data_IF_526730496096
#
_entry.id   IF_526730496096
#
_cell.length_a   1.000
_cell.length_b   1.000
_cell.length_c   1.000
_cell.angle_alpha   90.00
_cell.angle_beta   90.00
_cell.angle_gamma   90.00
#
_symmetry.space_group_name_H-M   'P 1'
#
loop_
_entity.id
_entity.type
_entity.pdbx_description
1 polymer ?
#
# COMPACT_ATOMS: atom_id res chain seq x y z
N UNK A 1 -20.91 12.34 12.48
CA UNK A 1 -20.49 11.68 11.54
C UNK A 1 -19.87 10.11 12.41
N UNK A 2 -20.26 9.11 11.94
CA UNK A 2 -20.16 7.81 12.53
C UNK A 2 -18.08 7.71 12.35
N UNK A 3 -17.66 7.73 13.37
CA UNK A 3 -16.46 7.28 13.46
C UNK A 3 -16.23 5.74 13.64
N UNK A 4 -16.23 5.13 12.49
CA UNK A 4 -15.18 3.45 12.89
C UNK A 4 -14.21 3.51 13.47
N UNK A 5 -14.11 3.18 14.69
CA UNK A 5 -12.59 3.40 15.22
C UNK A 5 -12.93 1.74 15.64
N UNK A 6 -12.18 1.12 14.43
CA UNK A 6 -12.22 -0.34 13.62
C UNK A 6 -10.98 -0.74 14.72
N UNK A 7 -10.79 -1.40 15.04
CA UNK A 7 -9.89 -2.55 15.58
C UNK A 7 -9.27 -3.24 13.72
N UNK A 8 -8.38 -3.14 13.42
CA UNK A 8 -8.38 -3.33 12.08
C UNK A 8 -7.74 -5.41 12.06
N UNK A 9 -7.76 -5.87 13.48
CA UNK A 9 -7.61 -7.21 13.16
C UNK A 9 -9.12 -8.12 13.98
N UNK A 10 -9.96 -7.50 13.57
CA UNK A 10 -11.46 -7.79 13.96
C UNK A 10 -12.63 -8.64 13.16
N UNK A 11 -11.92 -8.98 11.86
CA UNK A 11 -12.47 -9.19 11.10
C UNK A 11 -13.12 -10.66 10.59
N UNK A 12 -14.34 -11.12 11.02
CA UNK A 12 -14.49 -12.78 10.50
C UNK A 12 -13.83 -13.29 9.17
N UNK A 13 -13.62 -14.98 9.08
CA UNK A 13 -12.83 -15.26 8.39
C UNK A 13 -13.43 -14.97 6.73
N UNK A 14 -15.13 -14.68 6.69
CA UNK A 14 -16.08 -14.13 5.81
C UNK A 14 -15.98 -12.73 5.28
N UNK A 15 -15.60 -12.07 6.04
CA UNK A 15 -15.28 -10.35 5.82
C UNK A 15 -13.53 -10.14 5.24
N UNK A 16 -13.14 -10.84 5.92
CA UNK A 16 -11.79 -11.04 5.08
C UNK A 16 -11.91 -11.62 3.82
N UNK A 17 -12.80 -12.65 3.37
CA UNK A 17 -13.06 -12.91 2.42
C UNK A 17 -13.86 -11.90 1.20
N UNK A 18 -14.04 -11.34 1.49
CA UNK A 18 -14.56 -10.02 0.61
C UNK A 18 -14.13 -8.92 0.33
N UNK A 19 -13.44 -8.58 1.43
CA UNK A 19 -12.29 -7.78 1.17
C UNK A 19 -11.07 -8.04 0.27
N UNK A 20 -10.69 -9.72 0.84
CA UNK A 20 -9.66 -9.99 -0.56
C UNK A 20 -10.12 -10.27 -2.14
N UNK A 21 -11.84 -10.44 -2.36
CA UNK A 21 -12.16 -10.81 -3.60
C UNK A 21 -12.28 -9.30 -3.90
N UNK A 22 -12.71 -8.51 -3.34
CA UNK A 22 -12.87 -6.98 -3.80
C UNK A 22 -11.37 -6.30 -4.31
N UNK A 23 -10.26 -6.83 -3.62
CA UNK A 23 -8.97 -6.47 -3.80
C UNK A 23 -8.75 -7.19 -5.72
N UNK A 24 -9.16 -8.21 -5.80
CA UNK A 24 -8.57 -9.32 -6.55
C UNK A 24 -9.38 -8.47 -8.23
N UNK A 25 -10.53 -7.97 -7.76
CA UNK A 25 -11.60 -7.37 -8.65
C UNK A 25 -11.01 -6.13 -8.69
N UNK A 26 -10.24 -5.02 -8.12
CA UNK A 26 -9.46 -3.54 -8.30
C UNK A 26 -8.66 -4.22 -8.61
N UNK A 27 -7.67 -4.64 -8.68
CA UNK A 27 -6.39 -5.54 -9.44
C UNK A 27 -6.65 -5.87 -10.41
N UNK A 28 -7.54 -6.62 -10.89
CA UNK A 28 -7.98 -6.80 -12.38
C UNK A 28 -8.64 -5.43 -12.93
N UNK A 29 -9.12 -4.55 -12.66
CA UNK A 29 -10.02 -3.24 -12.97
C UNK A 29 -8.82 -2.50 -13.43
N UNK A 30 -7.77 -2.05 -12.60
CA UNK A 30 -6.28 -1.38 -12.82
C UNK A 30 -5.73 -2.21 -13.96
N UNK A 31 -5.06 -3.60 -13.86
CA UNK A 31 -4.37 -4.30 -14.40
C UNK A 31 -4.47 -4.20 -16.45
N UNK A 32 -6.16 -3.89 -16.31
CA UNK A 32 -6.81 -3.98 -17.97
C UNK A 32 -6.13 -2.35 -18.18
N UNK A 33 -5.79 -1.44 -17.61
CA UNK A 33 -5.33 -0.10 -17.86
C UNK A 33 -4.10 0.33 -17.17
N UNK A 34 -3.15 -0.90 -17.16
CA UNK A 34 -1.76 -0.78 -16.33
C UNK A 34 -0.92 -1.18 -17.43
N UNK A 35 -1.04 -1.25 -18.86
CA UNK A 35 -0.08 -1.59 -19.62
C UNK A 35 0.52 -0.58 -20.19
N UNK A 36 0.67 1.11 -20.12
CA UNK A 36 0.92 2.36 -20.58
C UNK A 36 2.18 2.50 -19.20
N UNK A 37 3.59 2.55 -20.04
CA UNK A 37 4.43 3.09 -19.04
C UNK A 37 4.37 4.91 -18.67
N UNK A 38 3.64 5.17 -18.92
CA UNK A 38 3.27 6.75 -18.35
C UNK A 38 2.54 6.47 -17.12
N UNK A 39 2.05 5.36 -16.36
CA UNK A 39 1.15 5.46 -15.40
C UNK A 39 1.87 4.60 -14.17
N UNK A 40 1.50 5.57 -12.91
CA UNK A 40 1.76 4.96 -11.29
C UNK A 40 0.91 4.28 -11.10
N UNK A 41 1.40 3.03 -9.72
CA UNK A 41 0.16 2.35 -9.37
C UNK A 41 0.78 2.46 -7.72
N UNK A 42 0.51 2.85 -6.54
CA UNK A 42 0.56 2.61 -5.13
C UNK A 42 -0.55 1.82 -4.33
N UNK A 43 -0.35 0.49 -4.39
CA UNK A 43 -2.28 -0.21 -3.77
C UNK A 43 -1.34 -0.88 -2.65
N UNK A 44 -1.94 -0.38 -1.63
CA UNK A 44 -1.18 -0.96 0.02
C UNK A 44 -2.69 -2.00 0.67
N UNK A 45 -2.64 -2.57 1.56
CA UNK A 45 -3.73 -3.40 2.03
C UNK A 45 -4.01 -2.60 3.11
N UNK A 46 -4.36 -1.26 3.17
CA UNK A 46 -5.10 -0.45 4.17
C UNK A 46 -6.49 -0.21 4.26
N UNK A 47 -7.34 -0.85 5.20
CA UNK A 47 -8.92 0.10 5.01
C UNK A 47 -8.67 1.27 5.69
N UNK A 48 -8.67 2.01 4.43
CA UNK A 48 -8.19 3.77 4.94
C UNK A 48 -8.89 4.66 3.61
N UNK A 49 -9.40 6.05 3.45
CA UNK A 49 -9.94 6.59 2.46
C UNK A 49 -8.85 7.95 3.05
N UNK A 50 -8.64 8.51 1.90
CA UNK A 50 -7.85 10.08 1.90
C UNK A 50 -6.35 9.99 1.88
N UNK A 51 -5.86 8.87 1.52
CA UNK A 51 -4.57 8.68 2.18
C UNK A 51 -3.62 9.76 1.99
N UNK A 52 -3.73 10.66 1.00
CA UNK A 52 -2.95 11.64 0.14
C UNK A 52 -3.06 13.14 0.52
N UNK A 53 -4.20 13.14 1.89
CA UNK A 53 -4.85 14.85 1.98
C UNK A 53 -3.65 15.42 2.97
N UNK A 54 -2.91 14.92 3.89
CA UNK A 54 -2.16 15.60 5.09
C UNK A 54 -1.06 14.69 4.84
N UNK A 55 0.33 16.14 5.59
CA UNK A 55 1.98 15.57 5.38
C UNK A 55 1.95 13.78 6.36
N UNK A 56 1.21 13.72 7.57
CA UNK A 56 1.30 12.61 8.57
C UNK A 56 0.93 11.07 7.59
N UNK A 57 0.11 11.31 6.77
CA UNK A 57 -0.34 10.51 5.50
C UNK A 57 0.47 10.23 4.26
N UNK A 58 1.07 11.47 3.89
CA UNK A 58 1.62 11.28 2.91
C UNK A 58 3.01 11.25 2.59
N UNK A 59 3.82 11.77 3.88
CA UNK A 59 5.49 11.31 3.22
C UNK A 59 6.46 11.50 4.76
N UNK A 60 5.43 11.27 6.30
CA UNK A 60 5.65 11.19 7.57
C UNK A 60 6.44 9.99 7.72
N UNK A 61 7.34 9.81 8.89
CA UNK A 61 8.22 9.08 9.33
C UNK A 61 7.21 7.53 9.54
N UNK A 62 6.07 7.59 9.79
CA UNK A 62 4.64 6.73 10.23
C UNK A 62 3.98 6.43 9.16
N UNK A 63 4.41 7.23 7.80
CA UNK A 63 3.07 7.06 6.95
C UNK A 63 3.01 5.96 6.71
N UNK A 64 1.84 5.38 5.05
CA UNK A 64 1.57 4.17 4.56
C UNK A 64 2.94 3.95 3.84
N UNK A 65 3.09 2.88 3.63
CA UNK A 65 4.20 2.46 3.00
C UNK A 65 4.49 1.13 2.31
N UNK A 66 5.44 1.05 0.68
CA UNK A 66 5.58 -0.21 0.55
C UNK A 66 6.72 -0.53 0.28
N UNK A 67 7.40 -2.02 0.56
CA UNK A 67 8.80 -2.67 0.38
C UNK A 67 8.45 -4.03 1.48
N UNK A 68 10.14 -4.64 0.35
CA UNK A 68 9.71 -5.98 1.00
C UNK A 68 10.13 -5.76 2.86
N UNK A 69 10.84 -4.98 3.11
CA UNK A 69 11.06 -5.00 4.86
C UNK A 69 9.80 -4.22 5.51
N UNK A 70 8.75 -4.38 4.71
CA UNK A 70 7.32 -3.79 5.83
C UNK A 70 6.79 -4.77 6.12
N UNK A 71 6.25 -5.80 4.85
CA UNK A 71 5.74 -7.34 5.03
C UNK A 71 6.32 -8.46 5.65
N UNK A 72 7.48 -8.44 5.47
CA UNK A 72 8.67 -9.78 5.76
C UNK A 72 10.06 -9.15 6.07
N UNK A 73 9.85 -9.25 7.74
CA UNK A 73 11.51 -9.23 8.23
C UNK A 73 12.60 -10.16 7.72
N UNK A 74 12.97 -9.69 6.74
CA UNK A 74 14.17 -10.55 6.40
C UNK A 74 14.86 -10.95 7.57
N UNK A 75 15.31 -12.67 7.47
CA UNK A 75 16.85 -12.64 8.57
C UNK A 75 17.52 -12.14 8.42
N UNK A 76 18.44 -11.69 9.59
CA UNK A 76 19.63 -10.62 9.61
C UNK A 76 20.80 -10.74 9.21
N UNK A 77 20.83 -11.88 8.10
CA UNK A 77 21.91 -12.15 6.69
C UNK A 77 21.56 -11.82 5.78
N UNK A 78 22.43 -10.28 5.22
CA UNK A 78 22.50 -10.60 3.88
C UNK A 78 21.61 -10.51 2.92
N UNK A 79 20.87 -9.39 2.72
CA UNK A 79 20.35 -9.46 0.98
C UNK A 79 21.19 -8.18 0.79
N UNK A 80 21.61 -7.93 -0.25
CA UNK A 80 22.19 -6.75 -0.93
C UNK A 80 21.29 -6.07 -2.08
N UNK A 81 20.51 -6.51 -2.17
CA UNK A 81 19.26 -5.63 -2.08
C UNK A 81 18.35 -5.17 -1.57
N UNK A 82 18.80 -3.62 -1.00
CA UNK A 82 18.15 -2.99 -0.29
C UNK A 82 17.25 -1.95 -1.38
N UNK A 83 15.66 -3.11 -1.02
CA UNK A 83 14.43 -2.56 -1.44
C UNK A 83 14.17 -1.53 -0.78
N UNK A 84 14.18 -0.10 -1.30
CA UNK A 84 13.62 1.13 -0.40
C UNK A 84 11.92 0.98 0.26
N UNK A 85 12.02 1.11 1.51
CA UNK A 85 10.16 1.40 1.81
C UNK A 85 10.11 2.77 1.36
N UNK A 86 9.09 2.95 0.37
CA UNK A 86 8.63 3.74 -0.59
C UNK A 86 7.23 4.43 0.14
N UNK A 87 6.93 5.69 0.63
CA UNK A 87 6.38 6.13 0.80
C UNK A 87 5.56 7.02 -0.72
N UNK A 88 4.00 7.34 -0.49
CA UNK A 88 3.30 7.99 -1.39
C UNK A 88 4.02 9.30 -2.08
N UNK A 89 4.92 9.74 -1.34
CA UNK A 89 5.11 10.69 -1.81
C UNK A 89 6.59 10.26 -2.11
N UNK A 90 7.12 9.31 -2.00
CA UNK A 90 8.52 8.80 -2.67
C UNK A 90 8.03 7.85 -4.26
N UNK A 91 6.51 7.80 -4.18
CA UNK A 91 5.85 6.86 -5.21
C UNK A 91 5.57 8.15 -6.42
N UNK A 92 5.25 8.77 -5.93
CA UNK A 92 4.57 9.61 -7.02
C UNK A 92 5.73 10.92 -7.53
N UNK A 93 6.74 11.25 -6.33
CA UNK A 93 8.25 11.65 -6.70
C UNK A 93 8.83 10.80 -8.02
N UNK A 94 9.33 9.53 -7.85
CA UNK A 94 9.45 8.83 -8.57
C UNK A 94 8.95 8.51 -9.90
N UNK A 95 7.44 8.80 -10.37
CA UNK A 95 6.43 8.47 -11.28
C UNK A 95 6.55 10.03 -12.06
N UNK A 96 6.74 11.44 -11.31
CA UNK A 96 6.28 12.39 -12.07
C UNK A 96 7.69 12.82 -13.08
N UNK A 97 8.88 12.30 -12.56
CA UNK A 97 9.98 12.92 -12.50
C UNK A 97 10.66 11.68 -13.54
N UNK A 98 9.60 11.08 -14.06
CA UNK A 98 10.44 9.66 -14.75
C UNK A 98 11.69 8.68 -14.35
N UNK A 99 11.51 8.74 -13.24
CA UNK A 99 12.87 7.84 -12.36
C UNK A 99 11.98 6.15 -12.36
N UNK A 100 11.24 6.17 -12.07
CA UNK A 100 10.54 4.84 -12.39
C UNK A 100 8.68 4.84 -12.66
N UNK A 101 8.06 3.82 -13.21
CA UNK A 101 6.91 4.01 -13.36
C UNK A 101 6.29 3.67 -12.19
N UNK A 102 6.88 3.74 -11.14
CA UNK A 102 6.46 2.75 -9.99
C UNK A 102 5.12 2.16 -9.93
N UNK A 103 4.89 0.20 -9.91
CA UNK A 103 3.79 0.45 -10.19
C UNK A 103 4.01 -1.16 -9.19
N UNK A 104 3.35 -0.71 -8.07
CA UNK A 104 3.64 -1.66 -6.52
C UNK A 104 2.42 -1.78 -6.19
N UNK A 105 2.16 -2.95 -5.70
CA UNK A 105 0.56 -3.62 -5.15
C UNK A 105 0.77 -4.46 -3.85
N UNK A 106 0.24 -4.20 -2.85
CA UNK A 106 0.99 -4.91 -1.54
C UNK A 106 0.10 -6.39 -1.83
N UNK A 107 0.44 -7.16 -0.58
CA UNK A 107 -0.70 -7.74 -0.14
C UNK A 107 -1.98 -8.17 -0.15
N UNK A 108 -2.42 -9.45 0.32
CA UNK A 108 -3.97 -8.78 0.37
C UNK A 108 -3.92 -8.63 2.11
N UNK A 109 -4.74 -7.80 2.18
CA UNK A 109 -5.73 -7.23 3.15
C UNK A 109 -5.63 -8.42 4.64
N UNK A 110 -5.60 -8.19 5.98
CA UNK A 110 -4.68 -7.06 6.56
C UNK A 110 -3.16 -6.93 6.96
N UNK A 111 -2.47 -7.23 5.71
CA UNK A 111 -1.02 -7.61 6.17
C UNK A 111 -0.35 -5.94 6.05
N UNK A 112 -0.08 -4.91 5.70
CA UNK A 112 0.29 -3.71 5.26
C UNK A 112 0.16 -3.48 7.07
N UNK A 113 1.17 -3.37 7.71
CA UNK A 113 1.56 -2.17 8.89
C UNK A 113 1.98 -1.52 9.37
N UNK A 114 1.67 -0.60 8.58
CA UNK A 114 1.61 1.14 7.99
C UNK A 114 0.76 1.94 8.01
N UNK A 115 -0.22 0.84 7.71
CA UNK A 115 -1.91 1.78 8.08
C UNK A 115 -2.04 2.95 8.77
N UNK A 116 -2.36 4.15 7.95
CA UNK A 116 -2.92 5.40 8.90
C UNK A 116 -3.77 4.55 9.66
N UNK A 117 -4.16 5.03 11.35
CA UNK A 117 -5.14 4.80 11.72
C UNK A 117 -5.50 5.62 12.74
N UNK A 118 -6.81 6.71 12.42
CA UNK A 118 -7.14 7.98 13.43
C UNK A 118 -7.98 7.50 14.34
#
# INVERSE_FOLDING_TARGET
>A
MAKLQGRHNQCSAKQLETLQGFRDDFLAALGASASSGSRGLFVNSCFAHCQSETQDIWFAPASPALGDRVNHPLPSSCALEFTPVLRIADAVGDWFYGRSGFQKTDCPYPCDSTCYTN
#
